data_IF_011748404576
#
_entry.id   IF_011748404576
#
_cell.length_a   1.000
_cell.length_b   1.000
_cell.length_c   1.000
_cell.angle_alpha   90.00
_cell.angle_beta   90.00
_cell.angle_gamma   90.00
#
_symmetry.space_group_name_H-M   'P 1'
#
loop_
_entity.id
_entity.type
_entity.pdbx_description
1 polymer ?
#
# COMPACT_ATOMS: atom_id res chain seq x y z
N UNK A 1 -37.39 4.30 7.20
CA UNK A 1 -36.66 5.68 7.54
C UNK A 1 -36.22 6.69 6.27
N UNK A 2 -35.86 7.76 6.65
CA UNK A 2 -35.30 8.45 5.73
C UNK A 2 -34.34 10.12 6.70
N UNK A 3 -32.56 9.52 6.39
CA UNK A 3 -31.86 10.55 7.01
C UNK A 3 -32.42 11.45 6.55
N UNK A 4 -32.33 11.98 5.77
CA UNK A 4 -32.76 13.56 4.65
C UNK A 4 -34.12 14.28 5.45
N UNK A 5 -34.97 13.68 5.71
CA UNK A 5 -36.14 14.28 6.28
C UNK A 5 -36.52 14.26 7.88
N UNK A 6 -36.07 13.40 7.89
CA UNK A 6 -36.05 12.82 9.88
C UNK A 6 -37.15 12.19 10.40
N UNK A 7 -38.01 11.46 9.13
CA UNK A 7 -38.85 10.82 9.13
C UNK A 7 -38.34 9.41 9.70
N UNK A 8 -39.20 8.78 10.26
CA UNK A 8 -38.54 7.39 11.26
C UNK A 8 -37.92 7.79 12.37
N UNK A 9 -37.31 8.03 12.76
CA UNK A 9 -35.83 8.33 13.66
C UNK A 9 -36.46 8.31 15.29
N UNK A 10 -37.47 8.73 15.50
CA UNK A 10 -38.47 8.70 17.01
C UNK A 10 -38.32 7.26 17.08
N UNK A 11 -38.81 6.45 15.95
CA UNK A 11 -39.22 4.97 16.31
C UNK A 11 -37.94 4.02 15.95
N UNK A 12 -37.33 4.91 15.30
CA UNK A 12 -35.85 3.93 15.32
C UNK A 12 -35.41 4.30 16.96
N UNK A 13 -35.32 5.21 17.44
CA UNK A 13 -34.42 5.03 19.00
C UNK A 13 -35.41 4.29 19.57
N UNK A 14 -36.42 4.02 19.75
CA UNK A 14 -37.31 3.06 20.24
C UNK A 14 -37.40 1.84 19.90
N UNK A 15 -37.25 1.25 19.02
CA UNK A 15 -36.46 -0.07 18.26
C UNK A 15 -34.78 -0.31 18.83
N UNK A 16 -33.99 1.07 19.32
CA UNK A 16 -32.78 0.73 19.51
C UNK A 16 -32.75 0.42 20.89
N UNK A 17 -33.97 1.00 21.60
CA UNK A 17 -33.97 1.20 23.03
C UNK A 17 -34.50 -0.71 23.48
N UNK A 18 -35.31 -1.23 22.73
CA UNK A 18 -36.11 -2.30 22.88
C UNK A 18 -35.09 -3.84 22.15
N UNK A 19 -34.06 -3.44 21.63
CA UNK A 19 -33.65 -4.40 20.58
C UNK A 19 -32.24 -4.38 21.29
N UNK A 20 -31.25 -3.72 21.52
CA UNK A 20 -30.15 -3.56 22.13
C UNK A 20 -29.90 -3.99 23.11
N UNK A 21 -29.25 -4.76 23.72
CA UNK A 21 -29.53 -5.21 25.45
C UNK A 21 -28.57 -4.10 26.37
N UNK A 22 -29.02 -3.92 27.16
CA UNK A 22 -28.39 -3.21 28.27
C UNK A 22 -26.75 -3.86 28.29
N UNK A 23 -25.54 -2.50 28.57
CA UNK A 23 -24.21 -3.38 28.88
C UNK A 23 -24.50 -4.39 30.02
N UNK A 24 -23.56 -5.04 30.07
CA UNK A 24 -23.26 -6.37 31.37
C UNK A 24 -21.65 -5.80 31.42
N UNK A 25 -21.69 -6.19 33.09
CA UNK A 25 -20.51 -5.94 33.89
C UNK A 25 -20.45 -6.15 35.24
N UNK A 26 -19.41 -6.37 36.36
CA UNK A 26 -19.39 -6.28 37.14
C UNK A 26 -18.64 -4.65 38.09
N UNK A 27 -19.77 -4.09 38.05
CA UNK A 27 -19.10 -2.70 39.16
C UNK A 27 -17.83 -2.88 39.96
N UNK A 28 -17.93 -3.65 40.68
CA UNK A 28 -16.88 -3.72 42.00
C UNK A 28 -16.11 -4.41 41.54
N UNK A 29 -15.58 -4.58 40.12
CA UNK A 29 -14.85 -5.13 39.76
C UNK A 29 -13.59 -4.86 39.66
N UNK A 30 -12.05 -5.25 39.31
CA UNK A 30 -11.03 -4.94 38.78
C UNK A 30 -11.68 -3.75 37.30
N UNK A 31 -11.58 -2.86 37.36
CA UNK A 31 -11.25 -1.97 36.15
C UNK A 31 -10.90 -2.74 34.87
N UNK A 32 -12.04 -2.81 34.36
CA UNK A 32 -11.70 -3.05 32.39
C UNK A 32 -11.92 -2.25 31.64
N UNK A 33 -11.37 -1.18 30.50
CA UNK A 33 -11.89 -0.95 29.91
C UNK A 33 -11.29 -0.86 28.45
N UNK A 34 -11.89 -1.40 26.94
CA UNK A 34 -11.52 -1.51 25.97
C UNK A 34 -10.66 -0.44 25.52
N UNK A 35 -9.82 -0.15 25.00
CA UNK A 35 -9.58 0.96 23.96
C UNK A 35 -9.90 0.66 22.71
N UNK A 36 -10.66 1.17 21.82
CA UNK A 36 -11.35 0.67 20.46
C UNK A 36 -11.10 2.11 19.75
N UNK A 37 -10.24 3.67 19.76
CA UNK A 37 -10.21 4.24 19.05
C UNK A 37 -8.89 5.03 20.06
N UNK A 38 -8.11 6.12 19.51
CA UNK A 38 -7.44 6.81 19.43
C UNK A 38 -7.05 7.97 18.53
N UNK A 39 -6.61 9.33 19.34
CA UNK A 39 -6.49 10.29 18.32
C UNK A 39 -5.41 10.78 18.98
N UNK A 40 -5.00 11.86 18.11
CA UNK A 40 -3.73 12.62 18.53
C UNK A 40 -4.23 14.26 18.74
N UNK A 41 -4.02 14.78 19.80
CA UNK A 41 -4.25 16.02 19.92
C UNK A 41 -2.59 16.87 20.61
N UNK A 42 -2.67 18.08 19.75
CA UNK A 42 -1.52 18.89 19.72
C UNK A 42 -0.79 19.02 21.31
N UNK A 43 -2.16 19.45 21.91
CA UNK A 43 -1.86 20.02 23.27
C UNK A 43 -2.41 19.36 24.29
N UNK A 44 -3.09 18.02 24.43
CA UNK A 44 -3.43 17.33 25.18
C UNK A 44 -2.78 15.86 24.94
N UNK A 45 -1.59 15.84 24.05
CA UNK A 45 -1.61 14.15 23.31
C UNK A 45 -2.41 13.12 23.11
N UNK A 46 -1.95 12.09 23.64
CA UNK A 46 -2.87 10.70 23.10
C UNK A 46 -4.61 10.74 23.86
N UNK A 47 -5.75 11.17 23.53
CA UNK A 47 -6.77 10.83 23.94
C UNK A 47 -6.96 9.81 23.30
N UNK A 48 -7.73 9.13 24.37
CA UNK A 48 -7.94 7.10 24.07
C UNK A 48 -9.06 6.98 24.00
N UNK A 49 -9.97 6.81 23.14
CA UNK A 49 -11.32 6.52 23.55
C UNK A 49 -11.82 5.02 24.12
N UNK A 50 -12.23 4.81 24.97
CA UNK A 50 -12.17 3.63 25.97
C UNK A 50 -13.81 3.55 26.18
N UNK A 51 -14.02 2.39 25.84
CA UNK A 51 -15.70 1.13 26.57
C UNK A 51 -15.08 0.53 27.96
N UNK A 52 -15.54 0.81 28.97
CA UNK A 52 -15.97 0.16 30.20
C UNK A 52 -16.56 -1.03 30.35
N UNK A 53 -16.22 -2.14 30.20
CA UNK A 53 -16.94 -3.33 30.57
C UNK A 53 -16.90 -3.40 31.84
N UNK A 54 -15.83 -3.55 33.09
CA UNK A 54 -15.87 -3.89 34.11
C UNK A 54 -15.18 -3.06 34.77
N UNK A 55 -15.66 -2.46 36.67
CA UNK A 55 -15.23 -1.67 37.15
C UNK A 55 -15.61 -0.71 37.22
N UNK A 56 -14.92 0.54 37.59
CA UNK A 56 -14.82 1.99 37.06
C UNK A 56 -13.53 2.76 37.27
N UNK A 57 -13.18 3.27 35.85
CA UNK A 57 -12.07 4.35 36.31
C UNK A 57 -12.26 5.82 36.71
N UNK A 58 -11.51 6.39 37.75
CA UNK A 58 -11.76 7.42 38.20
C UNK A 58 -10.58 8.68 37.77
N UNK A 59 -10.91 9.78 37.33
CA UNK A 59 -10.11 11.22 37.24
C UNK A 59 -8.92 10.77 38.14
N UNK A 60 -7.43 11.14 37.71
CA UNK A 60 -6.45 11.01 38.46
C UNK A 60 -6.30 9.90 39.25
N UNK A 61 -6.72 8.63 39.00
CA UNK A 61 -6.05 7.10 38.97
C UNK A 61 -5.07 7.21 38.34
N UNK A 62 -4.07 6.02 38.87
CA UNK A 62 -3.10 5.50 38.27
C UNK A 62 -3.92 4.69 37.09
N UNK A 63 -3.95 4.14 36.12
CA UNK A 63 -4.01 2.97 34.72
C UNK A 63 -2.89 2.19 34.75
N UNK A 64 -2.87 1.04 34.18
CA UNK A 64 -2.24 0.36 33.61
C UNK A 64 -2.34 -0.51 32.30
N UNK A 65 -1.57 -0.23 30.95
CA UNK A 65 -1.72 -0.85 30.02
C UNK A 65 -1.53 -2.35 30.24
N UNK A 66 -2.17 -3.14 29.81
CA UNK A 66 -2.48 -4.59 30.01
C UNK A 66 -1.49 -4.98 28.97
N UNK A 67 -1.10 -4.66 27.53
CA UNK A 67 -0.14 -5.21 26.37
C UNK A 67 1.39 -4.85 26.83
N UNK A 68 1.43 -3.49 26.60
CA UNK A 68 2.81 -2.89 27.38
C UNK A 68 3.32 -3.37 28.62
N UNK A 69 2.03 -3.48 29.48
CA UNK A 69 2.94 -3.52 30.85
C UNK A 69 3.03 -1.74 31.41
N UNK A 70 3.01 -0.84 30.58
CA UNK A 70 3.14 0.74 30.80
C UNK A 70 1.90 1.15 31.94
N UNK A 71 2.56 1.62 32.71
CA UNK A 71 1.75 2.66 33.66
C UNK A 71 1.49 4.22 33.94
N UNK A 72 0.24 5.04 33.55
CA UNK A 72 0.01 6.29 33.15
C UNK A 72 -0.64 6.97 34.46
N UNK A 73 -0.84 7.85 34.74
CA UNK A 73 -1.38 8.66 35.75
C UNK A 73 -2.86 9.65 34.62
N UNK A 74 -4.17 9.28 34.67
CA UNK A 74 -4.82 9.88 34.34
C UNK A 74 -5.16 11.43 34.29
N UNK A 75 -4.82 11.78 33.51
CA UNK A 75 -5.36 13.46 33.71
C UNK A 75 -6.34 14.13 33.77
N UNK A 76 -7.31 13.25 32.50
CA UNK A 76 -8.88 13.60 32.37
C UNK A 76 -9.60 12.70 31.65
N UNK A 77 -9.93 12.37 32.23
CA UNK A 77 -11.73 11.50 32.01
C UNK A 77 -13.04 12.25 31.81
N UNK A 78 -13.66 11.78 30.87
CA UNK A 78 -14.87 12.17 30.35
C UNK A 78 -15.36 11.55 29.16
N UNK A 79 -16.66 12.09 28.66
CA UNK A 79 -17.53 11.52 27.74
C UNK A 79 -17.77 12.76 26.39
N UNK A 80 -18.10 11.79 25.33
CA UNK A 80 -18.60 13.22 24.52
C UNK A 80 -20.00 13.37 24.10
N UNK A 81 -20.58 14.09 24.37
CA UNK A 81 -22.18 14.26 23.95
C UNK A 81 -22.17 15.73 23.59
N UNK A 82 -22.18 16.74 22.81
CA UNK A 82 -21.60 15.71 21.26
C UNK A 82 -19.92 16.42 21.20
N UNK A 83 -20.00 17.08 22.49
CA UNK A 83 -18.36 17.94 22.41
C UNK A 83 -17.83 17.19 24.05
N UNK A 84 -16.83 17.14 23.65
CA UNK A 84 -15.62 16.36 25.39
C UNK A 84 -16.59 17.40 26.59
N UNK A 85 -17.20 16.61 27.33
CA UNK A 85 -17.67 17.36 28.56
C UNK A 85 -16.48 16.50 29.37
N UNK A 86 -15.79 17.06 30.55
CA UNK A 86 -14.90 16.41 31.77
C UNK A 86 -15.95 15.59 32.63
N UNK A 87 -15.77 14.49 32.45
CA UNK A 87 -16.54 13.64 33.87
C UNK A 87 -15.62 13.27 35.24
N UNK A 88 -15.99 12.79 35.91
CA UNK A 88 -15.53 12.45 37.15
C UNK A 88 -14.46 11.19 37.23
N UNK A 89 -15.71 10.03 36.89
CA UNK A 89 -15.55 8.62 36.30
C UNK A 89 -16.02 8.32 35.40
N UNK A 90 -16.23 7.18 34.67
CA UNK A 90 -16.62 6.03 33.67
C UNK A 90 -16.77 4.74 34.81
N UNK A 91 -17.89 4.50 34.74
CA UNK A 91 -18.53 3.30 34.92
C UNK A 91 -18.73 2.13 33.69
N UNK A 92 -19.08 0.78 33.85
CA UNK A 92 -19.82 -0.01 33.36
C UNK A 92 -20.63 -0.25 32.30
N UNK A 93 -20.27 -0.17 31.24
CA UNK A 93 -20.89 0.27 29.73
C UNK A 93 -20.82 1.30 29.36
N UNK A 94 -20.25 2.42 30.34
CA UNK A 94 -20.05 3.22 29.67
C UNK A 94 -19.00 4.32 28.29
N UNK A 95 -18.85 4.69 27.43
CA UNK A 95 -18.29 5.02 26.65
C UNK A 95 -17.76 6.41 26.77
N UNK A 96 -16.52 6.53 26.36
CA UNK A 96 -15.93 8.02 26.80
C UNK A 96 -14.05 8.03 26.45
N UNK A 97 -13.76 9.04 26.88
CA UNK A 97 -12.04 9.18 26.69
C UNK A 97 -11.25 9.07 27.64
N UNK A 98 -9.99 8.84 27.92
CA UNK A 98 -8.73 9.42 28.66
C UNK A 98 -7.95 10.17 28.09
N UNK A 99 -7.41 10.71 28.92
CA UNK A 99 -6.16 11.71 28.74
C UNK A 99 -4.94 11.26 29.48
N UNK A 100 -3.80 10.70 29.05
CA UNK A 100 -2.90 10.05 29.70
C UNK A 100 -1.46 11.14 29.81
N UNK A 101 -1.69 12.49 29.17
CA UNK A 101 -0.90 12.80 28.47
C UNK A 101 0.73 12.06 28.25
N UNK A 102 0.31 11.16 27.63
CA UNK A 102 1.46 10.57 26.25
C UNK A 102 1.78 11.18 24.86
N UNK A 103 2.84 11.41 24.49
CA UNK A 103 2.93 11.73 23.48
C UNK A 103 2.95 10.57 22.18
N UNK A 104 2.87 9.25 22.81
CA UNK A 104 3.33 8.30 21.95
C UNK A 104 2.23 7.49 21.75
N UNK A 105 1.74 7.36 20.40
CA UNK A 105 0.17 6.32 20.66
C UNK A 105 0.65 4.89 20.44
N UNK A 106 1.47 4.54 20.04
CA UNK A 106 2.38 3.03 20.11
C UNK A 106 2.01 2.81 21.55
N UNK A 107 1.95 3.02 23.05
CA UNK A 107 1.76 3.06 24.30
C UNK A 107 0.44 2.93 24.27
N UNK A 108 -0.64 3.29 23.73
CA UNK A 108 -2.05 3.07 24.09
C UNK A 108 -2.60 2.68 22.53
N UNK A 109 -2.65 1.79 22.63
CA UNK A 109 -3.04 0.68 21.27
C UNK A 109 -4.31 0.65 21.46
N UNK A 110 -5.06 0.54 20.16
CA UNK A 110 -6.19 0.19 19.50
C UNK A 110 -6.42 -1.79 19.83
N UNK A 111 -7.24 -2.02 20.64
CA UNK A 111 -7.33 -3.22 21.15
C UNK A 111 -6.77 -3.19 22.77
N UNK A 112 -6.13 -2.72 23.26
CA UNK A 112 -5.78 -3.00 24.11
C UNK A 112 -6.92 -2.77 25.73
N UNK A 113 -6.15 -3.47 26.53
CA UNK A 113 -6.96 -3.40 27.89
C UNK A 113 -6.45 -2.45 28.94
N UNK A 114 -6.73 -1.52 29.42
CA UNK A 114 -6.86 -0.92 30.25
C UNK A 114 -6.98 -1.18 31.62
N UNK A 115 -6.79 -1.35 32.68
CA UNK A 115 -7.31 -1.47 34.68
C UNK A 115 -6.55 -0.34 35.09
N UNK A 116 -6.77 -0.49 36.64
CA UNK A 116 -6.70 0.39 37.59
C UNK A 116 -5.38 -0.14 37.83
N UNK A 117 -3.77 0.52 38.28
CA UNK A 117 -3.03 0.06 38.64
C UNK A 117 -3.04 -0.53 39.81
N UNK A 118 -3.85 -0.08 40.62
CA UNK A 118 -3.41 -0.46 42.68
C UNK A 118 -4.49 -1.80 42.56
N UNK A 119 -5.62 -2.25 41.38
CA UNK A 119 -6.13 -3.90 41.66
C UNK A 119 -6.37 -3.78 39.97
N UNK A 120 -5.38 -4.24 39.66
CA UNK A 120 -5.17 -4.99 38.07
C UNK A 120 -5.68 -5.83 37.64
N UNK A 121 -6.75 -6.17 37.12
CA UNK A 121 -7.61 -7.10 35.93
C UNK A 121 -6.36 -8.00 35.65
N UNK A 122 -6.89 -9.46 36.59
CA UNK A 122 -5.71 -10.82 36.13
C UNK A 122 -5.86 -11.41 34.96
N UNK A 123 -6.53 -10.96 33.90
CA UNK A 123 -7.11 -11.01 32.10
C UNK A 123 -7.72 -10.17 31.61
N UNK A 124 -6.62 -9.84 30.27
CA UNK A 124 -7.24 -8.28 29.39
C UNK A 124 -8.71 -9.36 28.45
N UNK A 125 -9.26 -7.95 28.09
CA UNK A 125 -10.46 -8.14 27.06
C UNK A 125 -9.77 -9.05 25.97
N UNK A 126 -10.54 -9.56 25.68
CA UNK A 126 -10.06 -10.70 23.77
C UNK A 126 -10.44 -9.25 23.36
N UNK A 127 -9.24 -8.60 22.96
CA UNK A 127 -9.47 -7.64 21.78
C UNK A 127 -8.52 -7.33 21.03
N UNK A 128 -8.28 -7.85 19.57
CA UNK A 128 -7.09 -7.32 19.11
C UNK A 128 -5.94 -8.00 17.95
N UNK A 129 -6.04 -8.30 17.45
CA UNK A 129 -4.64 -8.88 16.53
C UNK A 129 -4.15 -7.42 15.53
N UNK A 130 -3.24 -7.43 16.06
CA UNK A 130 -1.87 -6.40 15.61
C UNK A 130 -2.43 -6.42 13.76
N UNK A 131 -2.53 -5.05 13.51
CA UNK A 131 -2.99 -5.21 11.75
C UNK A 131 -1.94 -5.10 10.60
N UNK A 132 -1.29 -6.09 10.39
CA UNK A 132 0.00 -6.32 9.85
C UNK A 132 -0.41 -5.94 8.71
N UNK A 133 0.70 -5.09 8.15
CA UNK A 133 0.16 -4.42 6.38
C UNK A 133 0.23 -5.65 5.72
N UNK A 134 -0.65 -5.42 4.67
CA UNK A 134 -0.69 -6.39 3.62
C UNK A 134 0.38 -6.45 2.39
N UNK A 135 0.42 -4.72 1.93
CA UNK A 135 0.72 -4.01 1.33
C UNK A 135 1.80 -2.98 1.38
N UNK A 136 2.84 -2.99 0.66
CA UNK A 136 4.26 -2.09 0.58
C UNK A 136 4.58 -1.74 -0.55
N UNK A 137 4.47 0.01 -0.38
CA UNK A 137 5.03 0.78 -1.32
C UNK A 137 6.27 1.81 -0.76
N UNK A 138 7.67 1.49 -1.64
CA UNK A 138 8.02 2.97 -1.19
C UNK A 138 7.37 4.21 -1.97
N UNK A 139 7.69 5.37 -0.89
CA UNK A 139 7.11 7.20 -0.55
C UNK A 139 8.48 7.24 -0.87
N UNK A 140 8.62 8.06 -2.20
CA UNK A 140 9.84 8.84 -2.63
C UNK A 140 9.14 10.54 -2.88
N UNK A 141 10.16 11.72 -2.32
CA UNK A 141 9.73 12.93 -2.30
C UNK A 141 10.63 13.31 -3.70
N UNK A 142 9.60 14.21 -4.55
CA UNK A 142 10.65 14.74 -5.68
C UNK A 142 11.52 15.08 -5.45
N UNK A 143 11.56 16.19 -4.62
CA UNK A 143 12.72 17.04 -3.98
C UNK A 143 13.41 15.91 -3.17
N UNK A 144 15.07 15.61 -3.25
CA UNK A 144 15.56 14.88 -1.52
C UNK A 144 15.69 16.08 -0.58
N UNK A 145 15.22 17.30 -0.77
CA UNK A 145 15.05 18.58 0.20
C UNK A 145 14.25 18.05 1.42
N UNK A 146 13.47 17.60 0.97
CA UNK A 146 12.07 17.31 1.42
C UNK A 146 12.08 15.91 1.68
N UNK A 147 13.06 15.41 2.40
CA UNK A 147 13.25 13.43 3.49
C UNK A 147 12.98 13.90 4.72
N UNK A 148 13.25 15.18 4.64
CA UNK A 148 13.19 15.37 6.44
C UNK A 148 11.63 15.62 7.09
N UNK A 149 11.51 16.23 6.01
CA UNK A 149 9.85 16.79 5.93
C UNK A 149 8.74 16.07 6.02
N UNK A 150 9.05 14.59 4.62
CA UNK A 150 8.37 13.61 4.45
C UNK A 150 8.52 12.63 6.07
N UNK A 151 9.56 12.64 6.37
CA UNK A 151 9.94 12.07 8.16
C UNK A 151 8.73 12.12 8.95
N UNK A 152 9.15 13.20 9.10
CA UNK A 152 8.28 14.36 10.15
C UNK A 152 6.43 14.28 9.75
N UNK A 153 6.29 13.88 8.89
CA UNK A 153 4.84 14.08 8.28
C UNK A 153 4.33 12.83 8.38
N UNK A 154 5.38 11.67 7.95
CA UNK A 154 5.02 9.88 7.93
C UNK A 154 4.92 9.80 9.92
N UNK A 155 5.75 10.84 10.53
CA UNK A 155 5.77 10.71 12.11
C UNK A 155 4.27 11.17 12.95
N UNK A 156 3.72 12.45 11.97
CA UNK A 156 3.15 12.59 12.46
C UNK A 156 1.45 11.93 12.36
N UNK A 157 1.50 11.34 11.11
CA UNK A 157 0.17 10.39 9.90
C UNK A 157 0.52 9.26 11.56
N UNK A 158 1.69 8.46 11.80
CA UNK A 158 1.80 7.11 12.26
C UNK A 158 1.13 7.64 13.91
N UNK A 159 1.08 8.90 14.42
CA UNK A 159 0.11 8.51 15.79
C UNK A 159 -0.89 8.54 15.83
N UNK A 160 -1.76 9.05 14.50
CA UNK A 160 -3.24 8.70 14.04
C UNK A 160 -3.74 7.52 13.43
N UNK A 161 -2.46 6.81 12.92
CA UNK A 161 -2.92 5.52 12.12
C UNK A 161 -1.92 4.49 12.79
N UNK A 162 -2.26 3.52 13.78
CA UNK A 162 -1.55 2.26 14.26
C UNK A 162 -1.36 1.12 12.97
N UNK A 163 -1.62 1.45 12.09
CA UNK A 163 -1.85 0.66 10.70
C UNK A 163 -0.25 0.85 10.06
N UNK A 164 -0.57 2.02 10.33
CA UNK A 164 1.04 2.49 9.13
C UNK A 164 2.42 2.48 9.98
N UNK A 165 3.05 0.99 8.79
CA UNK A 165 4.38 0.91 9.26
C UNK A 165 5.21 1.70 8.54
N UNK A 166 6.34 2.07 8.73
CA UNK A 166 7.55 2.39 8.17
C UNK A 166 9.39 2.32 8.12
N UNK A 167 9.77 2.49 7.27
CA UNK A 167 10.95 2.04 7.40
C UNK A 167 11.58 3.14 6.30
N UNK A 168 13.04 3.62 6.74
CA UNK A 168 14.26 4.10 5.91
C UNK A 168 14.39 3.41 4.85
N UNK A 169 14.05 3.66 3.28
CA UNK A 169 14.62 3.15 2.24
C UNK A 169 15.68 3.95 0.89
N UNK A 170 16.64 3.70 0.45
CA UNK A 170 17.20 4.08 -0.32
C UNK A 170 17.05 3.65 -1.60
N UNK A 171 16.79 3.92 -2.72
CA UNK A 171 16.70 3.90 -4.40
C UNK A 171 17.92 4.47 -4.94
N UNK A 172 18.54 3.47 -6.21
CA UNK A 172 19.34 3.80 -7.08
C UNK A 172 18.69 5.29 -8.05
N UNK A 173 17.46 5.31 -8.16
CA UNK A 173 17.38 6.11 -9.15
C UNK A 173 16.25 7.20 -8.40
N UNK A 174 15.73 7.13 -7.33
CA UNK A 174 14.73 8.14 -6.12
C UNK A 174 15.58 8.48 -5.31
N UNK A 175 16.62 8.45 -4.83
CA UNK A 175 17.09 8.33 -3.97
C UNK A 175 16.71 8.19 -2.30
N UNK A 176 16.57 8.97 -1.67
CA UNK A 176 16.31 8.78 0.12
C UNK A 176 14.37 8.52 0.05
N UNK A 177 13.80 7.63 0.37
CA UNK A 177 13.06 7.76 0.62
C UNK A 177 12.44 6.91 1.52
N UNK A 178 10.75 6.76 1.85
CA UNK A 178 10.51 5.39 3.09
C UNK A 178 9.50 4.69 2.16
N UNK A 179 9.44 3.44 3.14
CA UNK A 179 9.43 2.35 2.34
C UNK A 179 7.78 2.06 3.32
N UNK A 180 6.67 1.76 2.81
CA UNK A 180 5.03 2.49 3.64
C UNK A 180 4.42 0.72 3.37
N UNK A 181 4.48 0.42 4.99
CA UNK A 181 3.50 -0.80 4.95
C UNK A 181 2.34 0.31 5.15
N UNK A 182 0.57 -0.60 4.60
CA UNK A 182 -0.67 -0.40 4.47
C UNK A 182 -1.03 -1.78 4.54
N UNK A 183 -2.49 -1.43 5.24
CA UNK A 183 -3.81 -2.34 5.05
C UNK A 183 -3.96 -2.91 3.75
N UNK A 184 -4.09 -2.09 2.55
CA UNK A 184 -4.80 -2.37 1.52
C UNK A 184 -5.02 -0.89 0.73
N UNK A 185 -5.09 -1.20 -0.51
CA UNK A 185 -5.00 -0.01 -1.73
C UNK A 185 -5.85 1.23 -1.01
N UNK A 186 -6.95 1.23 -0.73
CA UNK A 186 -7.44 2.51 -0.36
C UNK A 186 -6.53 2.93 0.90
N UNK A 187 -6.07 2.42 1.50
CA UNK A 187 -5.50 3.20 2.94
C UNK A 187 -3.80 3.84 2.50
N UNK A 188 -3.23 2.94 1.61
CA UNK A 188 -2.10 3.85 0.64
C UNK A 188 -2.47 4.95 -0.55
N UNK A 189 -3.71 5.12 -0.77
CA UNK A 189 -4.46 6.50 -1.60
C UNK A 189 -4.74 7.42 -0.24
N UNK A 190 -5.23 6.97 0.92
CA UNK A 190 -5.90 7.91 1.74
C UNK A 190 -4.67 8.28 2.63
N UNK A 191 -3.38 7.81 2.43
CA UNK A 191 -2.25 8.32 3.19
C UNK A 191 -1.21 8.97 2.38
N UNK A 192 -1.63 8.94 1.06
CA UNK A 192 -0.84 9.23 -0.32
C UNK A 192 -0.92 10.61 -0.18
N UNK A 193 -2.96 11.17 -0.51
CA UNK A 193 -3.80 12.22 -0.35
C UNK A 193 -3.28 13.39 0.83
N UNK A 194 -3.36 12.78 2.19
CA UNK A 194 -3.05 13.39 3.30
C UNK A 194 -1.51 13.73 3.17
N UNK A 195 -0.38 13.30 2.51
CA UNK A 195 0.96 13.99 2.88
C UNK A 195 0.85 14.83 1.91
N UNK A 196 0.36 15.06 0.71
CA UNK A 196 0.47 15.64 -0.50
C UNK A 196 -0.79 17.04 0.27
N UNK A 197 -2.01 16.66 0.84
CA UNK A 197 -2.32 17.97 1.01
C UNK A 197 -2.34 18.18 2.13
N UNK A 198 -1.70 17.73 3.12
CA UNK A 198 -1.57 18.27 4.68
C UNK A 198 -0.58 18.91 4.80
N UNK A 199 0.47 18.40 4.28
CA UNK A 199 2.08 18.41 4.84
C UNK A 199 2.47 19.00 3.37
N UNK A 200 1.60 19.31 2.28
CA UNK A 200 2.17 20.14 1.00
C UNK A 200 3.75 19.09 0.32
N UNK A 201 3.59 17.80 0.20
CA UNK A 201 4.31 16.85 -0.18
C UNK A 201 3.94 16.83 -1.50
N UNK A 202 5.23 16.84 -2.29
CA UNK A 202 5.09 15.63 -3.72
C UNK A 202 5.86 14.47 -3.72
N UNK A 203 5.24 13.65 -3.87
CA UNK A 203 5.33 12.34 -3.53
C UNK A 203 5.25 11.38 -4.85
N UNK A 204 6.14 10.59 -5.25
CA UNK A 204 6.18 9.46 -5.98
C UNK A 204 6.21 7.96 -5.40
N UNK A 205 5.08 7.30 -6.09
CA UNK A 205 5.16 6.11 -5.03
C UNK A 205 5.10 4.90 -6.02
N UNK A 206 6.29 4.08 -5.66
CA UNK A 206 6.08 2.67 -6.26
C UNK A 206 5.47 1.85 -6.40
N UNK A 207 4.61 0.69 -7.56
CA UNK A 207 4.46 -0.18 -7.55
C UNK A 207 4.22 -0.59 -5.86
N UNK A 208 3.07 -0.97 -5.65
CA UNK A 208 2.34 -1.60 -4.54
C UNK A 208 3.09 -3.20 -4.54
N UNK A 209 3.82 -3.77 -3.22
CA UNK A 209 4.27 -5.19 -3.36
C UNK A 209 3.72 -6.08 -2.31
N UNK A 210 3.43 -7.10 -2.07
CA UNK A 210 3.04 -8.20 -1.23
C UNK A 210 3.82 -8.73 -0.41
N UNK A 211 3.67 -9.58 0.66
CA UNK A 211 5.27 -10.16 1.50
C UNK A 211 4.99 -11.47 0.80
N UNK A 212 6.25 -12.12 0.50
CA UNK A 212 6.71 -13.31 0.17
C UNK A 212 7.25 -14.28 1.14
N UNK A 213 6.57 -15.21 1.16
CA UNK A 213 7.64 -16.36 2.20
C UNK A 213 8.64 -17.10 1.16
N UNK A 214 9.94 -16.96 0.87
CA UNK A 214 10.53 -17.80 -0.13
C UNK A 214 11.72 -19.01 1.03
N UNK A 215 11.30 -20.25 0.48
CA UNK A 215 11.95 -21.05 1.17
C UNK A 215 13.22 -21.69 0.35
N UNK A 216 14.53 -21.51 0.89
CA UNK A 216 15.56 -21.71 0.22
C UNK A 216 16.18 -23.58 0.14
N UNK A 217 16.32 -24.13 -0.81
CA UNK A 217 16.75 -25.07 -0.43
C UNK A 217 17.65 -25.55 0.68
N UNK A 218 18.24 -24.69 1.43
CA UNK A 218 18.83 -25.09 2.64
C UNK A 218 18.14 -25.24 3.60
N UNK A 219 16.82 -24.98 3.58
CA UNK A 219 15.47 -25.10 4.53
C UNK A 219 15.67 -23.46 5.35
N UNK A 220 16.59 -22.49 4.75
CA UNK A 220 15.86 -21.43 5.44
C UNK A 220 14.92 -20.69 4.99
N UNK A 221 13.92 -19.63 5.87
CA UNK A 221 12.88 -19.08 4.98
C UNK A 221 13.60 -17.93 5.50
N UNK A 222 13.33 -16.65 4.24
CA UNK A 222 13.34 -15.59 4.28
C UNK A 222 11.76 -14.99 4.00
N UNK A 223 11.44 -14.03 4.61
CA UNK A 223 10.10 -12.90 4.34
C UNK A 223 10.64 -11.94 3.14
N UNK A 224 10.39 -11.97 1.97
CA UNK A 224 11.25 -11.15 1.24
C UNK A 224 10.00 -10.18 0.53
N UNK A 225 9.89 -8.98 0.74
CA UNK A 225 8.83 -7.50 0.64
C UNK A 225 9.13 -6.63 -0.26
N UNK A 226 10.65 -6.91 -0.70
CA UNK A 226 11.16 -6.32 -1.91
C UNK A 226 11.52 -7.13 -2.98
N UNK A 227 11.05 -6.63 -4.02
CA UNK A 227 11.76 -7.45 -5.37
C UNK A 227 13.19 -7.65 -5.63
N UNK A 228 13.80 -6.36 -4.65
CA UNK A 228 15.51 -6.18 -4.33
C UNK A 228 16.08 -7.06 -3.70
N UNK A 229 15.31 -7.57 -2.09
CA UNK A 229 15.80 -8.59 -1.73
C UNK A 229 15.70 -9.49 -2.01
N UNK A 230 14.62 -10.51 -3.14
CA UNK A 230 14.55 -11.62 -4.11
C UNK A 230 15.54 -12.23 -4.15
N UNK A 231 15.95 -13.68 -3.37
CA UNK A 231 17.54 -14.38 -3.74
C UNK A 231 17.58 -14.79 -4.83
N UNK A 232 18.71 -13.61 -5.93
CA UNK A 232 18.60 -14.27 -7.10
C UNK A 232 19.90 -15.52 -7.23
N UNK A 233 20.60 -15.48 -6.29
CA UNK A 233 21.91 -16.45 -6.82
C UNK A 233 21.75 -17.54 -5.53
N UNK A 234 20.97 -18.06 -5.01
CA UNK A 234 20.35 -19.18 -4.68
C UNK A 234 19.64 -20.16 -5.30
N UNK A 235 19.51 -21.57 -4.55
CA UNK A 235 18.72 -22.40 -5.34
C UNK A 235 17.36 -22.44 -4.64
N UNK A 236 16.35 -21.79 -4.96
CA UNK A 236 14.84 -22.00 -4.11
C UNK A 236 14.22 -22.58 -4.58
N UNK A 237 13.69 -23.55 -3.23
CA UNK A 237 12.71 -24.73 -3.30
C UNK A 237 11.63 -24.30 -3.93
N UNK A 238 11.09 -23.44 -2.76
CA UNK A 238 9.54 -22.93 -3.01
C UNK A 238 8.90 -21.43 -2.34
N UNK A 239 8.36 -20.52 -3.36
CA UNK A 239 8.14 -19.84 -3.08
C UNK A 239 6.31 -19.25 -2.35
N UNK A 240 6.35 -19.14 -1.03
CA UNK A 240 4.47 -18.69 -1.17
C UNK A 240 4.33 -17.23 -1.15
N UNK A 241 3.28 -16.51 -2.08
CA UNK A 241 2.05 -15.78 -2.30
C UNK A 241 0.94 -15.50 -1.05
N UNK A 242 0.68 -14.63 -0.81
CA UNK A 242 -0.26 -14.52 0.49
C UNK A 242 -2.10 -14.67 -1.07
N UNK A 243 -2.81 -15.39 -0.23
CA UNK A 243 -3.83 -15.42 -1.19
C UNK A 243 -4.97 -14.79 0.05
N UNK A 244 -5.99 -14.54 -0.89
CA UNK A 244 -7.25 -13.67 -0.22
C UNK A 244 -8.52 -14.10 -0.74
N UNK A 245 -9.99 -14.63 0.18
CA UNK A 245 -10.98 -14.88 -0.27
C UNK A 245 -11.57 -13.54 -0.91
N UNK A 246 -11.90 -13.14 -1.85
CA UNK A 246 -12.48 -12.22 -2.59
C UNK A 246 -14.35 -12.44 -2.73
N UNK A 247 -15.24 -11.63 -2.41
CA UNK A 247 -16.49 -11.48 -2.45
C UNK A 247 -16.75 -10.39 -3.69
N UNK A 248 -16.98 -10.60 -4.74
CA UNK A 248 -17.58 -9.78 -5.91
C UNK A 248 -18.85 -9.33 -5.37
N UNK A 249 -19.71 -8.76 -5.58
CA UNK A 249 -21.29 -8.21 -6.02
C UNK A 249 -21.41 -7.33 -6.94
N UNK A 250 -22.36 -7.83 -7.67
CA UNK A 250 -22.45 -7.20 -8.81
C UNK A 250 -23.79 -7.47 -9.77
N UNK A 251 -24.51 -6.25 -10.54
CA UNK A 251 -25.10 -6.98 -10.84
C UNK A 251 -25.13 -7.88 -12.64
N UNK A 252 -26.37 -8.88 -12.48
CA UNK A 252 -26.13 -9.92 -13.30
C UNK A 252 -25.28 -9.63 -14.81
N UNK A 253 -26.06 -8.73 -15.51
CA UNK A 253 -25.48 -8.38 -16.80
C UNK A 253 -24.01 -8.29 -16.59
N UNK A 254 -23.02 -7.78 -15.62
CA UNK A 254 -21.73 -8.13 -15.48
C UNK A 254 -20.77 -9.30 -15.42
N UNK A 255 -21.50 -10.77 -14.72
CA UNK A 255 -20.70 -11.60 -14.76
C UNK A 255 -19.78 -12.04 -15.45
N UNK A 256 -20.05 -12.15 -16.82
CA UNK A 256 -19.13 -13.03 -17.94
C UNK A 256 -17.99 -12.22 -18.00
N UNK A 257 -17.85 -10.78 -17.76
CA UNK A 257 -16.88 -9.52 -17.56
C UNK A 257 -15.56 -9.90 -16.24
N UNK A 258 -16.71 -10.21 -15.30
CA UNK A 258 -16.18 -10.71 -13.93
C UNK A 258 -15.29 -11.56 -14.06
N UNK A 259 -15.92 -13.02 -14.31
CA UNK A 259 -15.01 -14.19 -14.28
C UNK A 259 -14.07 -14.01 -15.22
N UNK A 260 -14.19 -13.46 -16.65
CA UNK A 260 -12.59 -13.33 -17.61
C UNK A 260 -11.77 -12.64 -16.91
N UNK A 261 -11.74 -11.72 -15.96
CA UNK A 261 -11.28 -10.68 -15.15
C UNK A 261 -10.45 -11.68 -14.08
N UNK A 262 -11.23 -12.27 -13.46
CA UNK A 262 -10.81 -13.42 -12.43
C UNK A 262 -10.38 -14.15 -12.78
N UNK A 263 -10.40 -14.67 -14.02
CA UNK A 263 -9.45 -16.05 -14.39
C UNK A 263 -8.48 -15.20 -15.02
N UNK A 264 -8.40 -14.36 -15.53
CA UNK A 264 -6.90 -13.62 -16.23
C UNK A 264 -5.97 -13.41 -14.96
N UNK A 265 -6.41 -13.39 -13.58
CA UNK A 265 -5.58 -13.39 -12.18
C UNK A 265 -5.27 -14.11 -11.73
N UNK A 266 -5.27 -15.15 -12.33
CA UNK A 266 -5.21 -16.77 -11.46
C UNK A 266 -6.22 -17.07 -10.43
N UNK A 267 -7.31 -16.19 -10.63
CA UNK A 267 -8.66 -16.58 -9.43
C UNK A 267 -9.07 -17.96 -9.81
N UNK A 268 -9.14 -18.67 -8.72
CA UNK A 268 -9.87 -19.79 -8.79
C UNK A 268 -11.49 -19.39 -7.93
N UNK A 269 -12.11 -19.73 -8.84
CA UNK A 269 -13.96 -19.48 -8.11
C UNK A 269 -14.34 -21.01 -7.40
N UNK A 270 -14.97 -20.24 -6.13
CA UNK A 270 -15.25 -21.02 -5.01
C UNK A 270 -16.86 -21.44 -5.09
N UNK A 271 -17.87 -20.21 -5.69
CA UNK A 271 -18.73 -20.33 -5.67
C UNK A 271 -19.33 -19.26 -6.50
N UNK A 272 -20.86 -19.02 -6.67
CA UNK A 272 -21.88 -18.18 -7.26
C UNK A 272 -23.07 -18.01 -6.51
N UNK A 273 -23.49 -17.29 -5.80
CA UNK A 273 -24.87 -17.22 -5.60
C UNK A 273 -26.22 -16.03 -6.08
N UNK A 274 -26.92 -16.40 -6.21
CA UNK A 274 -28.09 -15.23 -6.83
C UNK A 274 -28.69 -14.66 -5.51
N UNK A 275 -28.10 -13.49 -5.06
CA UNK A 275 -29.15 -12.99 -3.98
C UNK A 275 -30.60 -12.30 -4.56
N UNK A 276 -30.06 -12.06 -5.67
CA UNK A 276 -31.80 -11.49 -6.47
C UNK A 276 -31.55 -11.79 -8.07
N UNK A 277 -32.62 -11.58 -8.56
CA UNK A 277 -33.01 -11.55 -10.10
C UNK A 277 -31.66 -10.92 -10.80
N UNK A 278 -31.28 -10.08 -10.16
CA UNK A 278 -30.41 -8.88 -10.73
C UNK A 278 -29.20 -8.71 -9.95
N UNK A 279 -28.95 -9.23 -9.24
CA UNK A 279 -27.48 -8.99 -8.16
C UNK A 279 -27.15 -10.74 -8.07
N UNK A 280 -25.87 -10.53 -8.48
CA UNK A 280 -25.03 -11.89 -8.32
C UNK A 280 -23.98 -12.03 -6.70
N UNK A 281 -23.81 -12.94 -6.32
CA UNK A 281 -22.49 -12.50 -5.31
C UNK A 281 -21.45 -13.60 -5.97
N UNK A 282 -20.22 -13.08 -5.93
CA UNK A 282 -19.34 -14.65 -6.52
C UNK A 282 -18.16 -14.51 -5.55
N UNK A 283 -17.62 -15.83 -5.12
CA UNK A 283 -16.71 -16.04 -4.51
C UNK A 283 -15.47 -16.55 -5.17
N UNK A 284 -14.28 -15.95 -4.87
CA UNK A 284 -12.92 -16.15 -5.69
C UNK A 284 -11.69 -16.47 -4.21
N UNK A 285 -11.23 -16.91 -4.66
CA UNK A 285 -9.39 -16.81 -4.08
C UNK A 285 -8.70 -16.51 -5.18
N UNK A 286 -8.07 -15.88 -4.26
CA UNK A 286 -7.11 -14.82 -5.39
C UNK A 286 -6.18 -14.35 -4.64
N UNK A 287 -4.44 -14.31 -5.63
CA UNK A 287 -3.49 -14.17 -4.86
C UNK A 287 -3.54 -12.97 -4.76
N UNK A 288 -3.19 -12.20 -3.59
CA UNK A 288 -3.29 -10.60 -3.16
C UNK A 288 -2.18 -9.79 -4.15
N UNK A 289 -1.27 -10.28 -5.06
CA UNK A 289 0.14 -9.65 -5.76
C UNK A 289 -1.14 -9.29 -7.01
N UNK A 290 -2.27 -9.52 -7.76
CA UNK A 290 -2.78 -9.88 -8.33
C UNK A 290 -3.59 -8.56 -8.49
N UNK A 291 -4.73 -8.42 -6.97
CA UNK A 291 -5.43 -7.35 -6.74
C UNK A 291 -5.12 -6.20 -6.66
N UNK A 292 -3.52 -6.16 -5.89
CA UNK A 292 -3.08 -5.31 -5.42
C UNK A 292 -2.98 -4.18 -6.80
N UNK A 293 -2.52 -4.81 -8.11
CA UNK A 293 -2.12 -3.95 -9.15
C UNK A 293 -3.42 -4.03 -10.05
N UNK A 294 -3.97 -3.11 -10.30
CA UNK A 294 -4.88 -2.17 -10.95
C UNK A 294 -6.35 -3.16 -11.27
N UNK A 295 -6.50 -3.99 -10.37
CA UNK A 295 -7.50 -4.83 -10.54
C UNK A 295 -9.02 -4.11 -9.96
N UNK A 296 -9.03 -3.60 -8.85
CA UNK A 296 -10.11 -2.22 -8.57
C UNK A 296 -10.35 -1.69 -9.36
N UNK A 297 -9.45 -0.97 -10.46
CA UNK A 297 -9.84 0.17 -11.69
C UNK A 297 -10.15 -0.79 -12.53
N UNK A 298 -10.01 -1.83 -13.14
CA UNK A 298 -10.29 -2.78 -14.16
C UNK A 298 -11.85 -2.96 -13.53
N UNK A 299 -12.22 -3.55 -12.29
CA UNK A 299 -13.48 -4.00 -12.15
C UNK A 299 -14.27 -2.90 -11.85
N UNK A 300 -14.29 -1.61 -11.68
CA UNK A 300 -14.69 -0.89 -12.05
C UNK A 300 -14.92 -0.14 -12.83
N UNK A 301 -13.85 -0.28 -13.79
CA UNK A 301 -14.26 0.38 -15.72
C UNK A 301 -15.48 -0.45 -16.14
N UNK A 302 -14.84 -1.88 -15.82
CA UNK A 302 -15.61 -2.87 -16.52
C UNK A 302 -17.26 -2.64 -16.18
N UNK A 303 -17.47 -2.44 -15.18
CA UNK A 303 -18.63 -2.54 -14.56
C UNK A 303 -19.97 -1.29 -14.49
N UNK A 304 -19.28 -0.28 -14.68
CA UNK A 304 -19.41 0.99 -14.86
C UNK A 304 -19.66 1.58 -13.16
N UNK A 305 -18.83 1.24 -12.34
CA UNK A 305 -18.67 1.32 -10.89
C UNK A 305 -20.17 0.46 -10.00
N UNK A 306 -20.42 -0.58 -10.61
CA UNK A 306 -21.76 -1.21 -9.91
C UNK A 306 -21.08 -2.36 -9.35
N UNK A 307 -19.59 -3.02 -9.78
CA UNK A 307 -19.58 -3.56 -8.98
C UNK A 307 -18.65 -3.50 -7.32
N UNK A 308 -18.90 -4.14 -6.32
CA UNK A 308 -18.03 -3.77 -5.04
C UNK A 308 -17.34 -5.24 -4.52
N UNK A 309 -16.16 -5.02 -4.19
CA UNK A 309 -15.35 -6.37 -3.67
C UNK A 309 -14.59 -6.17 -2.22
N UNK A 310 -15.02 -6.92 -1.90
CA UNK A 310 -14.14 -7.17 -0.53
C UNK A 310 -14.01 -8.68 -0.36
N UNK A 311 -12.64 -8.47 0.38
CA UNK A 311 -11.78 -9.39 0.42
C UNK A 311 -10.80 -9.86 1.89
N UNK A 312 -10.88 -10.91 2.03
CA UNK A 312 -9.94 -11.41 3.61
C UNK A 312 -9.12 -12.26 3.27
N UNK A 313 -8.24 -12.32 4.48
CA UNK A 313 -6.67 -12.97 4.01
C UNK A 313 -7.01 -14.51 4.50
N UNK A 314 -6.66 -15.37 3.53
CA UNK A 314 -6.88 -16.66 3.23
C UNK A 314 -5.71 -17.40 3.39
N UNK A 315 -4.70 -17.19 4.16
CA UNK A 315 -3.26 -17.46 4.43
C UNK A 315 -2.27 -17.64 2.87
N UNK A 316 -1.52 -18.66 2.85
CA UNK A 316 -0.45 -18.36 1.65
C UNK A 316 -1.08 -19.60 0.69
N UNK A 317 -0.24 -19.26 -0.83
CA UNK A 317 -0.11 -20.53 -1.44
C UNK A 317 1.62 -20.77 -2.01
N UNK A 318 1.70 -21.87 -2.50
CA UNK A 318 2.90 -22.05 -3.28
C UNK A 318 2.60 -21.61 -4.66
N UNK A 319 3.60 -20.81 -5.22
CA UNK A 319 3.33 -20.42 -6.53
C UNK A 319 4.77 -20.12 -7.56
N UNK A 320 4.66 -20.39 -8.44
CA UNK A 320 5.86 -20.45 -9.46
C UNK A 320 5.99 -18.69 -10.06
N UNK A 321 7.00 -18.04 -9.01
CA UNK A 321 7.03 -16.93 -9.22
C UNK A 321 8.26 -16.63 -9.56
N UNK A 322 9.24 -15.67 -10.46
CA UNK A 322 10.28 -15.11 -11.05
C UNK A 322 10.41 -13.79 -10.42
N UNK A 323 11.33 -13.21 -10.40
CA UNK A 323 11.74 -11.63 -10.20
C UNK A 323 11.90 -11.39 -12.18
N UNK A 324 11.73 -10.24 -12.20
CA UNK A 324 11.80 -9.71 -13.43
C UNK A 324 12.69 -8.51 -13.03
N UNK A 325 13.74 -8.33 -13.88
CA UNK A 325 14.28 -7.39 -13.75
C UNK A 325 14.63 -6.35 -15.01
N UNK A 326 14.60 -4.92 -14.81
CA UNK A 326 14.53 -4.21 -16.42
C UNK A 326 16.15 -3.45 -16.00
N UNK A 327 16.77 -3.91 -16.85
CA UNK A 327 17.91 -3.21 -17.00
C UNK A 327 18.00 -2.12 -18.26
N UNK A 328 18.58 -0.68 -18.50
CA UNK A 328 18.73 0.08 -18.70
C UNK A 328 20.22 0.29 -18.89
N UNK A 329 20.81 -0.38 -20.14
CA UNK A 329 22.25 -0.01 -20.82
C UNK A 329 22.42 -1.20 -20.25
N UNK A 330 22.23 -2.28 -19.73
CA UNK A 330 22.87 -3.27 -18.75
C UNK A 330 22.80 -3.31 -17.36
N UNK A 331 22.30 -1.77 -16.90
CA UNK A 331 22.82 -1.68 -15.19
C UNK A 331 21.25 -2.00 -15.18
N UNK A 332 21.04 -2.80 -13.80
CA UNK A 332 19.59 -2.82 -13.37
C UNK A 332 18.81 -1.75 -12.51
N UNK A 333 17.23 -1.58 -13.31
CA UNK A 333 16.90 -0.76 -12.18
C UNK A 333 15.97 -1.23 -11.25
N UNK A 334 16.18 -1.15 -9.86
CA UNK A 334 15.27 -1.93 -8.75
C UNK A 334 14.12 -1.53 -8.85
N UNK A 335 13.56 -0.15 -8.96
CA UNK A 335 12.52 0.25 -8.71
C UNK A 335 11.45 0.24 -10.00
N UNK A 336 11.70 -0.73 -11.16
CA UNK A 336 11.00 -1.23 -11.87
C UNK A 336 11.02 -2.71 -12.19
N UNK A 337 11.84 -2.94 -11.08
CA UNK A 337 11.61 -4.84 -10.97
C UNK A 337 10.54 -5.37 -10.17
N UNK A 338 9.98 -6.49 -10.53
CA UNK A 338 8.49 -7.11 -9.94
C UNK A 338 9.01 -8.42 -9.83
N UNK A 339 8.15 -8.85 -9.35
CA UNK A 339 7.90 -10.24 -8.50
C UNK A 339 6.53 -11.01 -9.38
N UNK A 340 6.73 -11.45 -10.08
CA UNK A 340 5.24 -11.92 -11.01
C UNK A 340 5.42 -13.16 -11.91
N UNK A 341 4.41 -14.15 -11.51
CA UNK A 341 3.91 -15.42 -12.00
C UNK A 341 4.65 -15.72 -13.48
N UNK A 342 5.62 -16.49 -13.15
CA UNK A 342 6.08 -16.87 -14.65
C UNK A 342 5.57 -16.43 -16.12
N UNK A 343 4.02 -17.36 -16.34
CA UNK A 343 4.07 -16.89 -17.80
C UNK A 343 3.41 -15.87 -17.64
N UNK A 344 3.02 -14.69 -16.84
CA UNK A 344 3.18 -13.06 -16.76
C UNK A 344 4.66 -12.39 -17.02
N UNK A 345 5.32 -13.09 -16.89
CA UNK A 345 6.84 -12.50 -17.11
C UNK A 345 6.94 -11.91 -18.32
N UNK A 346 6.79 -12.59 -19.14
CA UNK A 346 6.75 -12.05 -20.66
C UNK A 346 5.77 -10.84 -21.38
N UNK A 347 4.96 -10.91 -20.77
CA UNK A 347 3.67 -9.90 -20.96
C UNK A 347 4.18 -8.45 -19.74
N UNK A 348 4.62 -8.48 -18.84
CA UNK A 348 4.89 -7.37 -17.88
C UNK A 348 6.36 -6.92 -18.64
N UNK A 349 7.36 -7.22 -18.77
CA UNK A 349 8.33 -7.20 -19.53
C UNK A 349 8.16 -6.64 -20.71
N UNK A 350 7.77 -6.93 -21.68
CA UNK A 350 7.18 -6.12 -22.81
C UNK A 350 6.40 -4.53 -22.65
N UNK A 351 5.45 -5.12 -21.90
CA UNK A 351 5.08 -3.46 -21.17
C UNK A 351 5.45 -2.43 -20.47
N UNK A 352 6.10 -3.29 -19.66
CA UNK A 352 7.16 -1.99 -19.31
C UNK A 352 7.98 -1.50 -19.96
N UNK A 353 8.77 -2.22 -20.78
CA UNK A 353 10.50 -2.28 -22.05
C UNK A 353 9.68 -0.96 -22.97
N UNK A 354 8.19 -1.20 -23.31
CA UNK A 354 7.32 -0.26 -24.66
C UNK A 354 6.99 0.85 -23.97
N UNK A 355 6.86 1.02 -22.40
CA UNK A 355 6.29 2.21 -22.39
C UNK A 355 7.66 2.70 -21.45
N UNK A 356 8.60 2.56 -21.25
CA UNK A 356 10.25 2.80 -20.79
C UNK A 356 10.43 3.55 -22.61
N UNK A 357 10.01 3.19 -23.44
CA UNK A 357 10.74 3.23 -24.68
C UNK A 357 10.33 5.02 -25.19
N UNK A 358 8.61 5.02 -24.87
CA UNK A 358 8.31 6.34 -25.37
C UNK A 358 8.50 7.22 -24.35
N UNK A 359 8.98 7.15 -23.23
CA UNK A 359 9.06 8.16 -21.97
C UNK A 359 10.60 8.39 -21.64
N UNK A 360 11.45 7.17 -22.40
CA UNK A 360 12.80 7.89 -22.14
C UNK A 360 13.14 8.74 -23.22
N UNK A 361 14.26 10.10 -23.15
CA UNK A 361 14.35 10.84 -24.43
C UNK A 361 15.28 10.48 -25.49
N UNK A 362 15.04 10.45 -26.28
CA UNK A 362 16.08 9.79 -27.73
C UNK A 362 17.11 10.62 -27.36
N UNK A 363 18.06 9.59 -27.04
CA UNK A 363 19.97 10.33 -26.74
C UNK A 363 20.59 10.04 -28.17
N UNK A 364 21.85 10.48 -28.14
CA UNK A 364 22.94 10.66 -28.93
C UNK A 364 23.23 9.22 -29.95
N UNK A 365 23.75 8.30 -28.50
CA UNK A 365 23.72 6.89 -28.61
C UNK A 365 22.37 5.88 -28.79
N UNK A 366 22.33 4.68 -28.72
CA UNK A 366 21.26 3.73 -29.10
C UNK A 366 21.21 2.91 -27.37
N UNK A 367 20.24 3.24 -27.17
CA UNK A 367 19.88 2.89 -25.37
C UNK A 367 19.04 1.45 -25.78
N UNK A 368 19.39 0.38 -25.50
CA UNK A 368 18.72 -0.46 -24.94
C UNK A 368 18.00 -0.75 -23.85
N UNK A 369 17.25 -1.00 -23.85
CA UNK A 369 16.04 -1.19 -22.47
C UNK A 369 15.74 -2.92 -22.97
N UNK A 370 16.18 -3.60 -21.78
CA UNK A 370 15.67 -4.95 -21.47
C UNK A 370 15.26 -5.53 -20.62
N UNK A 371 14.28 -6.27 -20.15
CA UNK A 371 13.34 -7.48 -19.13
C UNK A 371 14.41 -8.62 -19.32
N UNK A 372 14.85 -9.00 -18.03
CA UNK A 372 15.41 -10.13 -17.89
C UNK A 372 15.16 -11.03 -16.75
N UNK A 373 15.12 -11.87 -16.22
CA UNK A 373 15.19 -12.83 -15.74
C UNK A 373 16.20 -13.92 -14.87
N UNK A 374 16.99 -13.30 -14.14
CA UNK A 374 18.08 -13.66 -13.65
C UNK A 374 19.22 -13.32 -14.89
N UNK A 375 19.66 -14.26 -15.61
CA UNK A 375 20.72 -14.37 -16.73
C UNK A 375 20.03 -14.16 -17.37
N UNK A 376 18.31 -13.81 -18.38
CA UNK A 376 17.99 -14.69 -19.27
C UNK A 376 17.45 -12.97 -19.43
N UNK A 377 17.53 -12.78 -20.76
CA UNK A 377 16.97 -10.98 -21.05
C UNK A 377 15.75 -12.07 -21.83
N UNK A 378 13.96 -11.18 -21.44
CA UNK A 378 13.11 -11.86 -22.50
C UNK A 378 12.10 -11.53 -23.01
N UNK A 379 12.80 -9.65 -23.04
CA UNK A 379 12.33 -8.67 -23.93
C UNK A 379 13.39 -7.71 -24.37
N UNK A 380 13.36 -7.77 -25.06
CA UNK A 380 14.01 -6.33 -25.56
C UNK A 380 13.75 -4.96 -26.65
N UNK A 381 13.51 -4.16 -26.39
CA UNK A 381 13.51 -2.75 -26.46
C UNK A 381 14.25 -1.79 -26.80
N UNK A 382 14.54 -0.90 -27.97
CA UNK A 382 15.34 -0.38 -28.26
C UNK A 382 15.38 1.68 -28.74
N UNK A 383 16.07 2.34 -28.02
CA UNK A 383 15.36 3.59 -28.24
C UNK A 383 16.26 4.27 -29.07
N UNK A 384 15.87 4.73 -30.57
CA UNK A 384 17.08 4.52 -31.73
C UNK A 384 17.82 6.02 -31.12
N UNK A 385 18.99 6.20 -31.48
CA UNK A 385 20.04 7.13 -31.36
C UNK A 385 19.11 8.29 -32.34
N UNK A 386 19.48 9.71 -31.80
CA UNK A 386 19.29 10.46 -32.93
C UNK A 386 20.25 10.95 -33.91
N UNK A 387 19.69 11.08 -35.13
CA UNK A 387 21.25 10.91 -35.93
C UNK A 387 21.20 12.20 -36.66
N UNK A 388 22.01 13.57 -36.48
CA UNK A 388 22.61 14.70 -37.54
C UNK A 388 22.63 14.39 -38.55
N UNK A 389 22.15 14.62 -39.39
CA UNK A 389 22.63 14.64 -40.97
C UNK A 389 23.97 15.11 -41.09
N UNK A 390 25.35 14.64 -41.02
CA UNK A 390 26.50 14.56 -41.32
C UNK A 390 26.62 14.71 -43.13
N UNK A 391 25.82 14.68 -44.10
CA UNK A 391 26.08 14.72 -45.44
C UNK A 391 25.12 15.84 -45.64
N UNK A 392 24.84 16.69 -45.11
CA UNK A 392 23.53 18.11 -45.12
C UNK A 392 24.44 18.94 -46.54
N UNK A 393 25.87 19.15 -45.82
CA UNK A 393 26.87 20.20 -46.67
C UNK A 393 27.64 19.64 -47.80
N UNK A 394 27.26 18.52 -48.18
CA UNK A 394 27.99 17.44 -48.95
C UNK A 394 27.70 17.44 -50.20
N UNK A 395 27.57 18.67 -51.43
CA UNK A 395 27.04 18.78 -52.71
C UNK A 395 27.64 17.85 -53.88
N UNK A 396 28.77 17.47 -53.25
CA UNK A 396 29.43 16.42 -54.44
C UNK A 396 29.86 14.99 -54.40
N UNK A 397 29.46 14.32 -55.51
CA UNK A 397 29.96 13.10 -55.72
C UNK A 397 30.59 12.00 -55.40
N UNK A 398 31.77 13.17 -54.45
CA UNK A 398 32.54 12.31 -53.71
C UNK A 398 32.40 11.26 -52.66
N UNK A 399 32.41 10.19 -53.03
CA UNK A 399 31.91 9.07 -51.54
C UNK A 399 33.13 9.12 -50.75
N UNK A 400 33.95 9.23 -50.85
CA UNK A 400 35.30 9.30 -49.96
C UNK A 400 34.90 10.47 -48.82
N UNK A 401 34.67 11.27 -48.78
CA UNK A 401 34.42 12.36 -48.04
C UNK A 401 33.21 12.05 -47.46
N UNK A 402 32.09 11.57 -47.82
CA UNK A 402 30.82 11.00 -47.35
C UNK A 402 31.36 9.88 -46.38
N UNK A 403 31.90 9.16 -46.52
CA UNK A 403 32.24 8.15 -45.55
C UNK A 403 32.99 8.56 -44.63
N UNK A 404 34.28 9.22 -44.63
CA UNK A 404 35.03 9.77 -43.32
C UNK A 404 33.77 10.58 -42.83
N UNK A 405 33.20 11.36 -43.10
CA UNK A 405 32.12 11.85 -42.14
C UNK A 405 31.28 10.96 -41.14
N UNK A 406 30.74 9.76 -42.08
CA UNK A 406 29.98 8.47 -41.19
C UNK A 406 30.81 8.08 -40.81
N UNK A 407 32.04 7.81 -40.60
CA UNK A 407 32.98 6.73 -40.38
C UNK A 407 33.35 7.81 -38.80
N UNK A 408 33.78 9.24 -38.50
CA UNK A 408 33.68 9.97 -37.21
C UNK A 408 32.53 10.22 -36.63
N UNK A 409 30.96 9.71 -37.23
CA UNK A 409 29.87 9.78 -36.70
C UNK A 409 29.67 8.47 -36.27
N UNK A 410 30.24 7.48 -36.39
CA UNK A 410 30.22 5.88 -35.94
C UNK A 410 30.78 5.81 -34.55
N UNK A 411 31.95 6.22 -35.24
CA UNK A 411 32.99 6.14 -33.65
C UNK A 411 33.07 7.29 -32.48
N UNK A 412 32.39 8.42 -32.55
CA UNK A 412 31.41 9.47 -31.89
C UNK A 412 30.64 8.51 -31.54
N UNK A 413 29.39 7.89 -32.00
CA UNK A 413 28.55 7.37 -30.95
C UNK A 413 28.99 5.98 -30.48
N UNK A 414 30.20 5.33 -30.66
CA UNK A 414 30.60 4.20 -30.30
C UNK A 414 31.09 4.68 -28.57
N UNK A 415 31.96 5.56 -28.85
CA UNK A 415 32.65 6.05 -27.63
C UNK A 415 31.50 6.17 -26.37
N UNK A 416 30.90 7.30 -26.71
CA UNK A 416 29.43 7.53 -26.26
C UNK A 416 28.37 6.45 -25.54
N UNK A 417 28.17 5.52 -26.49
CA UNK A 417 27.36 4.31 -25.96
C UNK A 417 28.42 3.51 -24.62
N UNK A 418 29.83 3.83 -24.55
CA UNK A 418 30.64 3.33 -23.57
C UNK A 418 30.72 3.61 -22.36
N UNK A 419 30.28 5.15 -22.13
CA UNK A 419 30.95 6.30 -21.45
C UNK A 419 29.40 7.03 -21.13
N UNK A 420 28.81 6.94 -21.59
CA UNK A 420 27.24 7.37 -21.86
C UNK A 420 26.51 6.73 -20.73
N UNK A 421 26.05 7.36 -18.95
CA UNK A 421 24.84 6.50 -18.60
C UNK A 421 23.89 7.48 -18.97
N UNK A 422 22.32 6.30 -19.15
CA UNK A 422 21.54 7.27 -19.35
C UNK A 422 20.80 7.45 -18.07
N UNK A 423 21.01 8.76 -17.59
CA UNK A 423 19.51 8.67 -16.71
C UNK A 423 18.29 9.62 -17.64
N UNK A 424 17.32 8.25 -16.60
CA UNK A 424 16.00 8.69 -16.35
C UNK A 424 15.61 9.73 -15.72
N UNK A 425 14.73 10.89 -16.96
CA UNK A 425 14.07 11.72 -16.05
C UNK A 425 12.98 11.03 -15.30
N UNK A 426 13.14 12.31 -14.25
CA UNK A 426 12.19 11.80 -12.93
C UNK A 426 10.63 12.06 -13.69
N UNK A 427 10.15 12.98 -14.33
CA UNK A 427 8.81 12.92 -14.82
C UNK A 427 8.75 11.52 -15.87
N UNK A 428 9.73 11.04 -16.51
CA UNK A 428 9.50 9.83 -17.27
C UNK A 428 9.58 8.63 -15.98
N UNK A 429 10.24 8.25 -14.89
CA UNK A 429 10.02 7.42 -13.99
C UNK A 429 8.98 7.66 -13.19
N UNK A 430 8.32 9.01 -13.17
CA UNK A 430 6.70 8.82 -12.12
C UNK A 430 5.54 8.27 -13.46
N UNK A 431 5.72 8.98 -14.89
CA UNK A 431 4.77 8.39 -15.88
C UNK A 431 4.66 6.52 -16.13
N UNK A 432 6.18 6.17 -16.00
CA UNK A 432 6.33 4.68 -15.56
C UNK A 432 5.51 3.88 -14.89
N UNK A 433 5.75 4.72 -13.76
CA UNK A 433 5.30 3.60 -12.42
C UNK A 433 3.50 3.92 -12.09
N UNK A 434 2.87 5.02 -12.69
CA UNK A 434 1.91 5.61 -12.56
C UNK A 434 1.28 4.75 -13.75
N UNK A 435 -0.27 4.32 -13.02
CA UNK A 435 -1.05 3.42 -13.54
C UNK A 435 -1.86 4.22 -14.68
N UNK A 436 -2.46 5.52 -14.12
CA UNK A 436 -3.19 5.98 -15.26
C UNK A 436 -2.40 6.63 -16.73
N UNK A 437 -2.93 6.20 -17.36
CA UNK A 437 -2.25 6.80 -18.60
C UNK A 437 -1.76 8.32 -18.34
N UNK A 438 -1.01 8.59 -19.17
CA UNK A 438 -1.14 10.43 -19.28
C UNK A 438 -2.30 10.85 -20.45
N UNK A 439 -3.30 11.14 -19.91
CA UNK A 439 -4.36 12.10 -20.86
C UNK A 439 -3.35 12.23 -21.96
N UNK A 440 -3.72 12.05 -23.05
CA UNK A 440 -3.46 12.75 -24.36
C UNK A 440 -4.10 14.12 -24.35
N UNK A 441 -2.88 14.65 -23.85
CA UNK A 441 -3.12 16.69 -24.22
C UNK A 441 -3.31 16.18 -26.25
N UNK A 442 -4.19 16.29 -26.61
CA UNK A 442 -4.78 16.62 -27.57
C UNK A 442 -3.95 18.21 -28.49
N UNK A 443 -2.94 17.85 -29.51
CA UNK A 443 -2.13 18.81 -29.57
C UNK A 443 -2.89 19.79 -30.67
#
# INVERSE_FOLDING_TARGET
MSAKTGVGVPELMDRIVERVPAPTGVADGPARALIFDSVYDVYRGVVTYVRVVDGQLRSREKIQMMSTGATHELLEIGVIAPEPTKGTALGVGEVGYLITGVKDVRQSRVGDTVTAAVKPATEPLSGYQHPNPMVYSGLYPIDASDYPDLREALDKLQLNDAALVYEPETSTALGFGFRVGFLGLLHMEIVRERLEREFGLDLISTAPNVVYRVVMESGEERTVTNPSEYPTNGKIASVFEPIVDATILAPAEYIGTILELCQTKRGVQQGMDYLSSDRVEIRYTLPLAEIVFDFFDQLKSRTKGYASLDYHESGEQEADLVKVDILLQGEPVDAFSAIVHRDNAYSYGTMMASKLKELIPRQQFEVPIQAAVGARVIARETIRAMRKDVLAKCYGGDISRKRKLLEKQKEGKKRMKTIGRVEVPQEAFVAALSTTEPDKKDK
#
